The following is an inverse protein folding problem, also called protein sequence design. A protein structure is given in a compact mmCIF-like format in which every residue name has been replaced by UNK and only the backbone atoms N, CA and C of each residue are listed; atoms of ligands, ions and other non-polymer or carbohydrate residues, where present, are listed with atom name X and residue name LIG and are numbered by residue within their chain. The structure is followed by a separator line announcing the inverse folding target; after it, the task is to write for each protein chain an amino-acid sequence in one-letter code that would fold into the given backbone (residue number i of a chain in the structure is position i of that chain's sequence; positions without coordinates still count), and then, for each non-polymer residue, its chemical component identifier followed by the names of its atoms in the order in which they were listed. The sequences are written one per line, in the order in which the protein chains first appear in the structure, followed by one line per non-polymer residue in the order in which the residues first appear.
data_IF_841843908279
#
_entry.id   IF_841843908279
#
_cell.length_a   1.000
_cell.length_b   1.000
_cell.length_c   1.000
_cell.angle_alpha   90.00
_cell.angle_beta   90.00
_cell.angle_gamma   90.00
#
_symmetry.space_group_name_H-M   'P 1'
#
loop_
_entity.id
_entity.type
_entity.pdbx_description
1 polymer ?
#
# COMPACT_ATOMS: atom_id res chain seq x y z
N UNK A 1 26.20 4.77 8.24
CA UNK A 1 24.62 3.60 8.74
C UNK A 1 23.87 3.59 7.19
N UNK A 2 22.96 2.90 7.27
CA UNK A 2 22.30 3.01 5.90
C UNK A 2 21.03 3.01 5.84
N UNK A 3 20.39 4.08 4.92
CA UNK A 3 18.66 4.93 5.02
C UNK A 3 18.29 3.69 3.90
N UNK A 4 16.98 3.83 4.86
CA UNK A 4 15.70 3.10 4.27
C UNK A 4 15.06 3.24 3.33
N UNK A 5 15.48 3.03 2.26
CA UNK A 5 14.27 3.80 1.27
C UNK A 5 12.84 3.34 0.93
N UNK A 6 12.64 2.04 1.61
CA UNK A 6 11.15 1.54 1.17
C UNK A 6 11.67 0.28 2.43
N UNK A 7 10.11 -0.15 3.13
CA UNK A 7 9.77 -1.20 4.24
C UNK A 7 8.49 -2.00 3.49
N UNK A 8 8.54 -3.20 3.31
CA UNK A 8 7.02 -3.96 3.01
C UNK A 8 6.57 -4.36 3.87
N UNK A 9 5.95 -4.75 4.31
CA UNK A 9 4.66 -5.80 5.70
C UNK A 9 3.83 -6.93 4.49
N UNK A 10 4.50 -7.85 4.53
CA UNK A 10 3.65 -8.55 3.40
C UNK A 10 2.55 -9.74 4.44
N UNK A 11 1.64 -9.71 3.79
CA UNK A 11 0.48 -10.59 4.64
C UNK A 11 -0.69 -11.21 3.74
N UNK A 12 -1.44 -12.51 4.12
CA UNK A 12 -2.25 -13.08 3.76
C UNK A 12 -3.66 -11.87 3.28
N UNK A 13 -4.35 -11.96 2.92
CA UNK A 13 -5.65 -11.60 3.20
C UNK A 13 -6.99 -12.36 2.44
N UNK A 14 -7.67 -12.75 3.66
CA UNK A 14 -8.73 -13.69 3.95
C UNK A 14 -10.36 -14.04 3.24
N UNK A 15 -9.97 -12.14 2.42
CA UNK A 15 -11.83 -11.62 2.49
C UNK A 15 -11.27 -11.02 0.65
N UNK A 16 -10.03 -11.04 0.68
CA UNK A 16 -10.59 -9.84 -1.30
C UNK A 16 -9.56 -10.83 -1.76
N UNK A 17 -9.67 -11.13 -3.40
CA UNK A 17 -8.98 -11.67 -4.07
C UNK A 17 -7.54 -11.06 -5.03
N UNK A 18 -6.52 -11.25 -5.66
CA UNK A 18 -5.97 -10.23 -5.95
C UNK A 18 -4.34 -9.93 -5.08
N UNK A 19 -3.58 -9.06 -5.53
CA UNK A 19 -2.64 -8.31 -4.68
C UNK A 19 -2.95 -7.13 -4.71
N UNK A 20 -2.51 -6.66 -3.34
CA UNK A 20 -3.17 -5.41 -2.92
C UNK A 20 -2.23 -4.68 -2.33
N UNK A 21 -2.29 -2.87 -1.87
CA UNK A 21 -1.68 -2.55 -1.10
C UNK A 21 -2.29 -2.05 0.28
N UNK A 22 -1.95 -1.83 1.31
CA UNK A 22 -2.53 -0.94 2.14
C UNK A 22 -1.42 0.12 2.53
N UNK A 23 -1.80 0.95 2.64
CA UNK A 23 -0.68 2.28 2.46
C UNK A 23 -1.29 3.64 3.66
N UNK A 24 -0.42 4.25 3.88
CA UNK A 24 -0.29 5.46 4.46
C UNK A 24 -0.82 6.78 3.70
N UNK A 25 -1.77 7.66 4.28
CA UNK A 25 -1.78 9.00 3.59
C UNK A 25 -1.06 9.70 3.82
N UNK A 26 -0.06 10.43 3.46
CA UNK A 26 0.69 11.47 4.37
C UNK A 26 0.36 12.78 3.34
N UNK A 27 1.01 14.07 4.40
CA UNK A 27 0.50 15.28 3.84
C UNK A 27 1.28 15.92 3.56
N UNK A 28 2.32 15.41 3.12
CA UNK A 28 3.77 15.49 1.99
C UNK A 28 3.20 15.20 1.07
N UNK A 29 3.14 15.87 -0.19
CA UNK A 29 3.33 15.55 -1.33
C UNK A 29 4.29 14.66 -2.33
N UNK A 30 5.21 15.26 -2.01
CA UNK A 30 6.27 14.22 -2.53
C UNK A 30 6.46 13.01 -1.54
N UNK A 31 6.07 12.72 0.28
CA UNK A 31 6.27 11.20 0.45
C UNK A 31 5.15 10.93 -0.46
N UNK A 32 3.69 11.51 -0.31
CA UNK A 32 2.43 10.22 -1.00
C UNK A 32 3.03 10.11 -2.16
N UNK A 33 3.62 10.98 -3.06
CA UNK A 33 4.19 10.86 -4.93
C UNK A 33 4.78 9.55 -4.45
N UNK A 34 6.40 9.07 -4.19
CA UNK A 34 6.67 8.53 -3.83
C UNK A 34 6.04 6.89 -3.33
N UNK A 35 5.53 7.13 -2.02
CA UNK A 35 4.74 5.89 -1.71
C UNK A 35 3.65 5.37 -2.64
N UNK A 36 3.34 6.12 -3.57
CA UNK A 36 2.33 5.20 -4.46
C UNK A 36 2.46 5.03 -5.53
N UNK A 37 4.33 4.72 -5.94
CA UNK A 37 4.87 4.96 -7.24
C UNK A 37 5.23 3.09 -7.26
N UNK A 38 5.16 2.75 -6.03
CA UNK A 38 5.14 1.71 -5.66
C UNK A 38 4.57 0.43 -6.27
N UNK A 39 3.25 0.26 -5.86
CA UNK A 39 2.16 -0.07 -6.16
C UNK A 39 1.34 0.30 -7.80
N UNK A 40 2.04 1.40 -8.01
CA UNK A 40 1.24 1.48 -9.55
C UNK A 40 2.31 0.75 -10.46
N UNK A 41 3.56 0.87 -10.05
CA UNK A 41 4.67 0.00 -10.65
C UNK A 41 4.34 -1.54 -10.53
N UNK A 42 4.09 -1.86 -9.54
CA UNK A 42 3.39 -3.30 -9.27
C UNK A 42 2.39 -3.56 -10.31
N UNK A 43 1.24 -2.72 -10.36
CA UNK A 43 0.64 -3.37 -11.06
C UNK A 43 0.12 -3.28 -12.51
N UNK A 44 1.92 -2.77 -13.07
CA UNK A 44 1.47 -3.15 -14.78
C UNK A 44 2.70 -4.47 -14.75
N UNK A 45 3.24 -4.91 -13.86
CA UNK A 45 4.33 -5.90 -13.68
C UNK A 45 3.42 -7.32 -13.29
N UNK A 46 2.21 -7.30 -12.26
CA UNK A 46 1.19 -8.26 -11.76
C UNK A 46 -0.14 -7.95 -12.34
N UNK A 47 -0.49 -9.14 -13.08
CA UNK A 47 -1.60 -9.04 -13.74
C UNK A 47 -2.93 -9.21 -12.43
N UNK A 48 -2.67 -9.69 -11.64
CA UNK A 48 -3.42 -9.99 -10.28
C UNK A 48 -3.47 -8.82 -9.28
N UNK A 49 -2.57 -7.60 -9.78
CA UNK A 49 -2.30 -6.65 -8.72
C UNK A 49 -3.79 -5.91 -8.65
N UNK A 50 -4.56 -5.93 -7.67
CA UNK A 50 -6.08 -5.10 -7.61
C UNK A 50 -5.69 -3.79 -7.13
N UNK A 51 -5.77 -2.69 -8.69
CA UNK A 51 -5.65 -1.25 -7.88
C UNK A 51 -7.00 -0.63 -6.58
N UNK A 52 -8.20 -1.58 -6.89
CA UNK A 52 -9.39 -1.96 -6.36
C UNK A 52 -9.47 -2.24 -5.18
N UNK A 53 -8.56 -2.91 -3.91
CA UNK A 53 -8.25 -2.96 -3.28
C UNK A 53 -7.11 -2.84 -2.38
N UNK A 54 -6.69 -1.74 -3.02
CA UNK A 54 -5.39 -0.83 -2.48
C UNK A 54 -5.76 0.57 -2.24
N UNK A 55 -5.74 0.39 -0.77
CA UNK A 55 -6.38 1.63 -0.74
C UNK A 55 -5.00 2.32 0.67
N UNK A 56 -5.10 3.72 0.95
CA UNK A 56 -4.36 4.65 1.96
C UNK A 56 -4.94 5.11 3.36
N UNK A 57 -5.32 4.56 4.06
CA UNK A 57 -5.58 5.23 5.55
C UNK A 57 -7.15 5.61 5.21
N UNK A 58 -7.85 4.68 4.29
CA UNK A 58 -8.69 4.63 3.98
C UNK A 58 -10.29 3.87 4.31
N UNK A 59 -9.74 2.60 5.26
CA UNK A 59 -10.01 1.18 5.88
C UNK A 59 -10.57 1.98 6.91
N UNK A 60 -11.75 1.84 6.71
CA UNK A 60 -12.75 2.37 8.60
C UNK A 60 -12.41 0.96 9.54
N UNK A 61 -12.46 0.06 8.92
CA UNK A 61 -11.93 -1.71 9.84
C UNK A 61 -10.68 -1.11 10.41
N UNK A 62 -9.38 -0.89 9.79
CA UNK A 62 -7.70 -0.84 10.27
C UNK A 62 -7.81 0.72 10.65
N UNK A 63 -8.20 1.67 11.12
CA UNK A 63 -8.60 2.70 12.08
C UNK A 63 -7.74 1.84 13.14
N UNK A 64 -6.39 2.75 13.79
CA UNK A 64 -6.15 2.20 15.25
C UNK A 64 -5.19 1.31 15.19
N UNK A 65 -5.08 0.47 14.17
CA UNK A 65 -4.34 -0.35 13.76
C UNK A 65 -2.67 -0.35 13.39
N UNK A 66 -1.67 -1.05 13.46
CA UNK A 66 -0.54 -0.45 12.45
C UNK A 66 -1.35 -0.97 11.27
N UNK A 67 -2.03 -1.58 10.50
CA UNK A 67 -2.20 -1.73 9.12
C UNK A 67 -3.21 -1.04 8.49
N UNK A 68 -2.99 0.84 9.32
CA UNK A 68 -4.07 1.63 8.09
C UNK A 68 -3.72 1.83 7.01
#
# INVERSE_FOLDING_TARGET
DGEIDMYLDLHAHTGMLGAFVYGNSYTDVYRFQRHTLFPKHLSYCAPDFSLEHTAYNKDKNKQGTSRR
#
